data_IF_677921076675
#
_entry.id   IF_677921076675
#
_cell.length_a   1.000
_cell.length_b   1.000
_cell.length_c   1.000
_cell.angle_alpha   90.00
_cell.angle_beta   90.00
_cell.angle_gamma   90.00
#
_symmetry.space_group_name_H-M   'P 1'
#
loop_
_entity.id
_entity.type
_entity.pdbx_description
1 polymer ?
#
# COMPACT_ATOMS: atom_id res chain seq x y z
N UNK A 1 -2.21 -31.01 10.23
CA UNK A 1 -3.07 -29.86 10.47
C UNK A 1 -3.85 -30.14 11.40
N UNK A 2 -3.88 -29.15 12.50
CA UNK A 2 -5.18 -29.14 13.22
C UNK A 2 -6.08 -28.52 12.47
N UNK A 3 -7.99 -29.01 12.34
CA UNK A 3 -8.29 -29.03 11.66
C UNK A 3 -8.98 -27.41 12.40
N UNK A 4 -8.55 -25.87 11.52
CA UNK A 4 -8.99 -24.82 11.60
C UNK A 4 -9.86 -24.11 11.36
N UNK A 5 -10.92 -25.43 10.96
CA UNK A 5 -12.67 -25.16 10.83
C UNK A 5 -12.92 -24.47 12.15
N UNK A 6 -14.16 -23.74 11.91
CA UNK A 6 -14.83 -23.73 13.06
C UNK A 6 -15.76 -24.59 13.81
N UNK A 7 -15.42 -24.77 15.03
CA UNK A 7 -16.99 -25.87 15.66
C UNK A 7 -17.89 -25.93 15.58
N UNK A 8 -18.95 -26.48 15.92
CA UNK A 8 -20.07 -26.65 15.37
C UNK A 8 -21.12 -25.67 15.81
N UNK A 9 -20.45 -25.30 17.15
CA UNK A 9 -20.75 -24.16 18.40
C UNK A 9 -20.94 -22.90 17.64
N UNK A 10 -19.28 -22.79 17.25
CA UNK A 10 -19.20 -21.24 16.61
C UNK A 10 -19.80 -21.44 15.39
N UNK A 11 -20.18 -21.95 14.88
CA UNK A 11 -20.37 -21.91 13.61
C UNK A 11 -21.85 -21.57 13.43
N UNK A 12 -22.83 -22.30 14.13
CA UNK A 12 -24.33 -21.94 14.84
C UNK A 12 -24.63 -20.69 15.28
N UNK A 13 -23.55 -19.85 16.16
CA UNK A 13 -23.50 -18.74 16.80
C UNK A 13 -23.22 -17.69 15.73
N UNK A 14 -22.27 -18.26 14.34
CA UNK A 14 -22.16 -17.47 13.20
C UNK A 14 -23.33 -17.25 12.52
N UNK A 15 -23.75 -17.90 12.38
CA UNK A 15 -25.34 -17.95 11.34
C UNK A 15 -25.98 -17.12 12.12
N UNK A 16 -25.81 -16.90 13.68
CA UNK A 16 -27.17 -16.02 14.26
C UNK A 16 -26.53 -14.68 13.86
N UNK A 17 -25.55 -14.57 14.44
CA UNK A 17 -25.03 -12.96 13.93
C UNK A 17 -24.57 -12.14 12.47
N UNK A 18 -24.37 -13.34 12.03
CA UNK A 18 -25.07 -13.40 10.14
C UNK A 18 -26.16 -12.65 9.90
N UNK A 19 -27.43 -13.55 10.43
CA UNK A 19 -28.86 -13.34 10.61
C UNK A 19 -28.92 -11.62 11.18
N UNK A 20 -28.61 -11.30 12.31
CA UNK A 20 -28.73 -10.37 12.90
C UNK A 20 -28.08 -9.40 12.49
N UNK A 21 -26.89 -9.28 11.86
CA UNK A 21 -26.53 -8.47 10.80
C UNK A 21 -26.82 -8.07 9.43
N UNK A 22 -27.37 -8.72 8.64
CA UNK A 22 -28.77 -8.87 7.97
C UNK A 22 -29.43 -8.05 8.09
N UNK A 23 -30.36 -8.57 9.28
CA UNK A 23 -31.55 -7.98 9.88
C UNK A 23 -30.83 -6.51 10.02
N UNK A 24 -30.19 -5.82 10.56
CA UNK A 24 -29.84 -4.45 10.49
C UNK A 24 -29.33 -3.82 9.64
N UNK A 25 -29.48 -4.13 7.88
CA UNK A 25 -28.87 -3.89 7.02
C UNK A 25 -27.70 -3.75 6.62
N UNK A 26 -26.67 -4.16 7.11
CA UNK A 26 -25.45 -4.36 6.80
C UNK A 26 -24.84 -5.41 5.39
N UNK A 27 -24.25 -5.13 4.81
CA UNK A 27 -23.43 -5.37 3.18
C UNK A 27 -22.33 -5.92 3.13
N UNK A 28 -21.42 -6.72 4.05
CA UNK A 28 -20.51 -7.34 3.90
C UNK A 28 -20.38 -7.97 2.91
N UNK A 29 -18.85 -8.33 3.31
CA UNK A 29 -18.76 -9.60 2.03
C UNK A 29 -18.42 -10.70 2.15
N UNK A 30 -18.59 -12.11 1.60
CA UNK A 30 -18.99 -13.02 2.44
C UNK A 30 -17.33 -13.44 3.64
N UNK A 31 -17.64 -13.71 4.96
CA UNK A 31 -16.42 -13.97 5.69
C UNK A 31 -16.12 -15.34 6.25
N UNK A 32 -14.78 -15.90 5.61
CA UNK A 32 -14.79 -17.20 6.59
C UNK A 32 -13.66 -16.76 7.46
N UNK A 33 -14.69 -17.16 8.71
CA UNK A 33 -13.30 -17.46 9.88
C UNK A 33 -12.79 -18.74 10.20
N UNK A 34 -11.72 -18.19 10.61
CA UNK A 34 -10.73 -19.83 10.87
C UNK A 34 -10.38 -19.59 12.48
N UNK A 35 -10.56 -20.90 13.12
CA UNK A 35 -9.98 -20.84 14.37
C UNK A 35 -8.21 -20.94 14.46
N UNK A 36 -7.64 -20.30 14.92
CA UNK A 36 -5.73 -20.54 15.18
C UNK A 36 -5.39 -20.82 16.60
N UNK A 37 -4.56 -21.62 16.58
CA UNK A 37 -3.61 -21.44 18.36
C UNK A 37 -3.00 -20.08 18.01
N UNK A 38 -2.17 -19.62 18.86
CA UNK A 38 -1.75 -18.50 19.30
C UNK A 38 -0.34 -18.44 18.36
N UNK A 39 0.37 -19.74 18.58
CA UNK A 39 1.61 -19.44 18.10
C UNK A 39 0.95 -18.87 16.57
N UNK A 40 0.15 -19.71 15.62
CA UNK A 40 0.11 -19.73 14.02
C UNK A 40 -0.83 -18.51 13.93
N UNK A 41 -1.14 -17.99 15.30
CA UNK A 41 -1.92 -16.47 15.23
C UNK A 41 -0.92 -15.58 14.99
N UNK A 42 0.05 -15.50 15.80
CA UNK A 42 1.31 -14.27 15.52
C UNK A 42 2.37 -14.69 14.56
N UNK A 43 2.09 -15.74 14.05
CA UNK A 43 3.24 -16.25 13.24
C UNK A 43 2.39 -15.63 11.78
N UNK A 44 1.40 -15.80 11.41
CA UNK A 44 0.40 -14.65 10.48
C UNK A 44 0.22 -13.45 10.43
N UNK A 45 0.19 -12.68 12.15
CA UNK A 45 0.52 -11.35 12.25
C UNK A 45 1.63 -10.84 11.92
N UNK A 46 2.60 -12.04 11.83
CA UNK A 46 4.18 -11.06 11.56
C UNK A 46 4.20 -11.40 9.92
N UNK A 47 3.63 -12.17 9.08
CA UNK A 47 3.29 -11.91 7.79
C UNK A 47 2.45 -11.02 7.54
N UNK A 48 1.94 -10.33 8.13
CA UNK A 48 1.04 -8.89 7.90
C UNK A 48 -0.49 -9.07 7.27
N UNK A 49 -1.02 -10.31 8.10
CA UNK A 49 -2.57 -11.22 7.92
C UNK A 49 -2.12 -12.37 6.97
N UNK A 50 -1.40 -12.75 5.80
CA UNK A 50 -1.28 -13.17 4.59
C UNK A 50 -0.46 -14.47 5.19
N UNK A 51 -1.14 -15.93 4.74
CA UNK A 51 -0.58 -16.98 4.97
C UNK A 51 1.41 -16.93 4.16
N UNK A 52 0.64 -16.72 2.85
CA UNK A 52 2.09 -16.73 2.24
C UNK A 52 2.47 -15.46 1.67
N UNK A 53 4.04 -15.06 1.69
CA UNK A 53 4.52 -14.19 1.80
C UNK A 53 5.88 -14.19 0.99
N UNK A 54 6.33 -13.60 0.85
CA UNK A 54 8.60 -13.83 0.23
C UNK A 54 8.89 -13.73 1.00
N UNK A 55 9.76 -14.66 1.59
CA UNK A 55 11.07 -15.18 2.53
C UNK A 55 11.86 -13.82 2.87
N UNK A 56 11.88 -13.68 4.14
CA UNK A 56 12.88 -12.19 4.54
C UNK A 56 12.84 -12.58 5.96
N UNK A 57 14.54 -11.69 6.91
CA UNK A 57 14.51 -12.39 7.76
C UNK A 57 13.25 -11.34 8.58
N UNK A 58 12.90 -9.84 8.17
CA UNK A 58 12.06 -9.08 9.00
C UNK A 58 11.12 -9.61 9.60
N UNK A 59 10.63 -10.32 9.02
CA UNK A 59 9.25 -11.40 9.73
C UNK A 59 9.40 -11.99 10.81
N UNK A 60 10.82 -12.65 10.82
CA UNK A 60 11.00 -13.70 11.62
C UNK A 60 11.41 -12.05 12.95
N UNK A 61 11.90 -11.13 12.73
CA UNK A 61 11.94 -10.39 14.08
C UNK A 61 10.51 -10.22 14.40
N UNK A 62 9.44 -9.58 13.65
CA UNK A 62 8.48 -9.17 13.78
C UNK A 62 7.23 -10.35 14.55
N UNK A 63 7.65 -11.43 14.38
CA UNK A 63 7.30 -12.52 15.13
C UNK A 63 8.13 -12.37 16.48
N UNK A 64 9.09 -12.25 16.93
CA UNK A 64 9.90 -12.48 18.19
C UNK A 64 9.33 -11.57 18.95
N UNK A 65 9.07 -10.17 18.03
CA UNK A 65 8.53 -9.19 18.76
C UNK A 65 6.84 -8.99 19.40
N UNK A 66 6.18 -9.61 18.42
CA UNK A 66 5.15 -9.87 18.73
C UNK A 66 4.33 -11.06 20.01
N UNK A 67 5.92 -11.92 19.44
CA UNK A 67 5.04 -13.46 20.66
C UNK A 67 6.07 -13.15 21.99
N UNK A 68 6.52 -12.12 22.31
CA UNK A 68 7.38 -11.92 23.41
C UNK A 68 6.01 -10.66 24.24
N UNK A 69 5.76 -9.77 23.15
CA UNK A 69 4.46 -8.99 24.19
C UNK A 69 3.09 -9.92 24.01
N UNK A 70 2.71 -10.71 23.84
CA UNK A 70 1.87 -11.56 24.07
C UNK A 70 2.71 -12.80 25.35
N UNK A 71 3.59 -12.93 25.64
CA UNK A 71 4.14 -13.88 26.65
C UNK A 71 4.44 -12.76 28.01
N UNK A 72 4.60 -11.98 27.60
CA UNK A 72 4.45 -10.94 28.83
C UNK A 72 3.16 -10.21 28.86
N UNK A 73 2.45 -10.62 28.59
CA UNK A 73 0.92 -9.50 28.44
C UNK A 73 1.04 -8.68 28.32
N UNK A 74 1.82 -8.17 27.17
CA UNK A 74 1.75 -6.52 27.04
C UNK A 74 0.61 -5.87 25.90
N UNK A 75 0.13 -7.79 25.01
CA UNK A 75 -0.24 -7.15 24.05
C UNK A 75 -1.14 -8.69 23.50
N UNK A 76 -2.30 -9.00 23.19
CA UNK A 76 -3.37 -9.93 23.03
C UNK A 76 -3.83 -9.38 21.66
N UNK A 77 -3.92 -9.87 20.61
CA UNK A 77 -4.55 -10.34 19.19
C UNK A 77 -5.89 -11.08 19.34
N UNK A 78 -6.72 -10.08 19.15
CA UNK A 78 -7.97 -10.74 19.71
C UNK A 78 -8.51 -11.25 18.15
N UNK A 79 -8.65 -10.73 17.20
CA UNK A 79 -8.81 -11.03 15.59
C UNK A 79 -7.78 -10.70 14.95
N UNK A 80 -7.81 -11.03 13.69
CA UNK A 80 -7.36 -10.10 12.84
C UNK A 80 -8.17 -10.93 11.21
N UNK A 81 -8.40 -9.41 10.92
CA UNK A 81 -8.93 -9.19 9.28
C UNK A 81 -8.26 -8.92 8.49
N UNK A 82 -8.39 -9.66 7.13
CA UNK A 82 -7.50 -9.10 5.90
C UNK A 82 -9.56 -9.26 4.94
N UNK A 83 -9.11 -8.11 4.54
CA UNK A 83 -10.20 -7.27 3.63
C UNK A 83 -10.02 -8.05 2.20
N UNK A 84 -10.21 -9.12 1.91
CA UNK A 84 -10.48 -9.83 0.76
C UNK A 84 -11.66 -10.08 -0.13
N UNK A 85 -11.86 -10.15 -1.01
CA UNK A 85 -13.35 -10.67 -1.17
C UNK A 85 -12.99 -12.96 -1.74
N UNK A 86 -13.37 -13.49 -0.97
CA UNK A 86 -14.16 -13.51 0.18
C UNK A 86 -13.00 -12.74 1.40
N UNK A 87 -13.87 -12.33 2.56
CA UNK A 87 -13.43 -11.79 3.76
C UNK A 87 -12.76 -12.97 4.57
N UNK A 88 -10.75 -12.87 5.22
CA UNK A 88 -10.95 -14.08 5.95
C UNK A 88 -10.45 -13.38 7.78
N UNK A 89 -11.04 -14.04 8.08
CA UNK A 89 -11.03 -13.58 9.85
C UNK A 89 -10.48 -15.12 10.61
N UNK A 90 -9.38 -14.49 11.67
CA UNK A 90 -8.56 -14.95 11.89
C UNK A 90 -8.70 -15.48 13.99
N UNK A 91 -9.40 -16.43 14.44
CA UNK A 91 -10.33 -16.45 15.78
C UNK A 91 -8.93 -17.01 16.44
N UNK A 92 -9.17 -16.45 18.03
CA UNK A 92 -7.87 -16.95 18.40
C UNK A 92 -8.29 -18.16 19.00
N UNK A 93 -7.89 -19.52 19.03
CA UNK A 93 -8.52 -20.70 19.62
C UNK A 93 -8.91 -20.67 21.92
N UNK A 94 -7.99 -19.91 22.30
CA UNK A 94 -8.08 -20.08 23.37
C UNK A 94 -9.62 -18.72 24.19
N UNK A 95 -10.09 -18.31 23.49
CA UNK A 95 -10.58 -17.11 23.49
C UNK A 95 -12.18 -17.72 24.32
N UNK A 96 -13.41 -17.07 25.56
CA UNK A 96 -14.23 -17.71 25.71
C UNK A 96 -15.52 -16.64 24.89
N UNK A 97 -16.32 -18.12 24.40
CA UNK A 97 -17.69 -18.08 23.78
C UNK A 97 -17.92 -16.72 23.39
N UNK A 98 -18.36 -15.77 24.85
CA UNK A 98 -18.72 -14.76 24.57
C UNK A 98 -17.65 -13.44 24.02
N UNK A 99 -16.37 -13.29 24.09
CA UNK A 99 -15.40 -12.99 23.21
C UNK A 99 -15.47 -13.51 21.78
N UNK A 100 -15.46 -14.75 21.63
CA UNK A 100 -15.69 -15.11 19.95
C UNK A 100 -16.91 -14.34 19.49
N UNK A 101 -17.62 -14.39 19.79
CA UNK A 101 -19.23 -13.87 19.23
C UNK A 101 -19.61 -12.27 19.14
N UNK A 102 -18.60 -11.47 20.17
CA UNK A 102 -17.95 -10.09 20.16
C UNK A 102 -17.29 -9.81 19.12
N UNK A 103 -15.98 -10.86 18.63
CA UNK A 103 -15.33 -10.52 17.50
C UNK A 103 -15.98 -10.71 16.35
N UNK A 104 -16.51 -11.75 16.53
CA UNK A 104 -17.12 -12.19 15.03
C UNK A 104 -17.98 -10.96 14.37
N UNK A 105 -18.84 -10.44 15.71
CA UNK A 105 -20.15 -9.29 15.44
C UNK A 105 -19.27 -7.95 15.10
N UNK A 106 -17.48 -7.94 15.71
CA UNK A 106 -16.95 -6.67 15.76
C UNK A 106 -16.59 -7.12 13.73
N UNK A 107 -15.73 -7.99 13.06
CA UNK A 107 -15.57 -7.84 12.01
C UNK A 107 -16.61 -7.74 11.02
N UNK A 108 -18.01 -8.20 10.98
CA UNK A 108 -18.97 -8.10 10.30
C UNK A 108 -18.79 -6.42 10.10
N UNK A 109 -18.79 -5.83 11.51
CA UNK A 109 -18.53 -4.36 11.07
C UNK A 109 -17.67 -3.80 10.59
N UNK A 110 -16.32 -4.13 10.41
CA UNK A 110 -15.03 -4.19 9.87
C UNK A 110 -15.72 -4.35 8.18
N UNK A 111 -16.09 -5.59 7.80
CA UNK A 111 -15.82 -6.19 6.49
C UNK A 111 -16.96 -5.19 5.97
N UNK A 112 -18.17 -4.89 6.32
CA UNK A 112 -19.27 -3.80 5.80
C UNK A 112 -18.50 -2.45 5.67
N UNK A 113 -17.78 -1.98 6.91
CA UNK A 113 -17.06 -0.50 6.43
C UNK A 113 -16.25 -0.81 5.64
N UNK A 114 -15.50 -1.56 5.36
CA UNK A 114 -14.59 -1.47 4.04
C UNK A 114 -15.12 -1.64 2.81
N UNK A 115 -16.07 -2.37 2.64
CA UNK A 115 -16.76 -2.51 1.57
C UNK A 115 -17.54 -1.43 1.28
N UNK A 116 -18.23 -0.44 2.03
CA UNK A 116 -19.42 0.54 1.55
C UNK A 116 -18.36 2.20 1.85
N UNK A 117 -17.39 2.24 2.24
CA UNK A 117 -16.52 3.13 2.45
C UNK A 117 -15.23 3.43 0.80
N UNK A 118 -15.85 4.70 0.17
CA UNK A 118 -15.17 4.94 -0.75
C UNK A 118 -13.83 4.91 -0.57
N UNK A 119 -13.19 5.41 0.50
CA UNK A 119 -11.46 5.53 1.03
C UNK A 119 -11.09 4.11 0.66
N UNK A 120 -12.15 2.89 0.57
CA UNK A 120 -10.95 1.35 0.57
C UNK A 120 -11.64 1.32 -0.99
N UNK A 121 -12.29 1.82 -1.80
CA UNK A 121 -13.27 1.21 -3.03
C UNK A 121 -12.18 0.64 -3.67
N UNK A 122 -10.50 1.63 -4.04
CA UNK A 122 -9.71 1.13 -5.07
C UNK A 122 -8.76 -0.25 -4.13
N UNK A 123 -9.06 -0.18 -3.19
CA UNK A 123 -7.78 -1.61 -2.86
C UNK A 123 -8.42 -2.96 -3.27
N UNK A 124 -7.01 -3.67 -3.64
CA UNK A 124 -7.23 -4.98 -4.49
C UNK A 124 -7.83 -5.77 -3.94
N UNK A 125 -9.08 -6.42 -3.94
CA UNK A 125 -9.88 -7.39 -3.30
C UNK A 125 -9.44 -8.65 -3.43
N UNK A 126 -8.26 -9.08 -4.59
CA UNK A 126 -7.68 -10.78 -4.39
C UNK A 126 -6.09 -10.47 -4.00
N UNK A 127 -5.79 -9.75 -3.20
CA UNK A 127 -4.48 -9.40 -2.64
C UNK A 127 -4.27 -10.58 -1.87
N UNK A 128 -4.70 -11.74 -1.67
CA UNK A 128 -4.54 -12.94 -1.04
C UNK A 128 -3.69 -14.01 -2.29
N UNK A 129 -4.39 -14.11 -3.64
CA UNK A 129 -3.81 -14.15 -4.58
C UNK A 129 -2.61 -13.89 -5.56
N UNK A 130 -2.52 -12.45 -5.10
CA UNK A 130 -1.41 -11.67 -5.83
C UNK A 130 -0.07 -12.03 -4.98
N UNK A 131 -0.79 -11.83 -3.46
CA UNK A 131 0.66 -12.37 -2.47
C UNK A 131 1.68 -13.34 -3.05
N UNK A 132 0.42 -14.18 -3.22
CA UNK A 132 1.35 -15.65 -3.76
C UNK A 132 1.94 -16.16 -4.54
N UNK A 133 1.17 -15.33 -6.15
CA UNK A 133 2.16 -14.71 -6.95
C UNK A 133 3.21 -13.88 -6.63
N UNK A 134 3.36 -12.88 -6.50
CA UNK A 134 4.63 -12.28 -5.65
C UNK A 134 5.53 -13.31 -5.07
N UNK A 135 4.88 -14.23 -4.19
CA UNK A 135 6.27 -14.90 -3.56
C UNK A 135 6.62 -16.10 -4.79
N UNK A 136 5.88 -15.90 -5.53
CA UNK A 136 6.35 -17.04 -6.42
C UNK A 136 7.19 -16.35 -7.21
N UNK A 137 7.08 -15.31 -7.79
CA UNK A 137 8.01 -14.93 -8.81
C UNK A 137 9.19 -13.97 -7.91
N UNK A 138 9.55 -14.01 -6.78
CA UNK A 138 10.56 -13.65 -5.85
C UNK A 138 11.22 -14.93 -5.64
N UNK A 139 10.56 -15.94 -5.56
CA UNK A 139 11.38 -17.28 -5.00
C UNK A 139 12.15 -17.53 -6.25
N UNK A 140 11.55 -17.18 -7.97
CA UNK A 140 12.22 -17.24 -8.79
C UNK A 140 13.37 -16.16 -9.20
N UNK A 141 13.25 -15.62 -8.78
CA UNK A 141 14.83 -14.41 -8.69
C UNK A 141 15.54 -14.68 -7.77
N UNK A 142 15.24 -15.00 -6.52
CA UNK A 142 16.24 -15.88 -5.82
C UNK A 142 16.89 -17.07 -6.30
N UNK A 143 16.45 -17.88 -6.85
CA UNK A 143 16.48 -18.71 -7.31
C UNK A 143 17.50 -18.88 -8.54
N UNK A 144 17.60 -17.81 -9.65
CA UNK A 144 18.51 -17.27 -10.31
C UNK A 144 19.83 -16.31 -10.35
N UNK A 145 19.56 -15.30 -8.94
CA UNK A 145 20.33 -14.11 -8.77
C UNK A 145 20.47 -14.03 -7.43
N UNK A 146 20.69 -15.32 -6.92
CA UNK A 146 21.13 -15.60 -5.19
C UNK A 146 19.95 -14.81 -4.01
N UNK A 147 20.35 -15.64 -3.48
CA UNK A 147 19.73 -15.21 -1.98
C UNK A 147 19.92 -13.97 -1.03
N UNK A 148 20.99 -13.51 -1.14
CA UNK A 148 21.80 -12.36 -0.37
C UNK A 148 21.56 -10.99 -1.66
N UNK A 149 21.75 -11.22 -2.61
CA UNK A 149 21.30 -9.68 -3.93
C UNK A 149 20.18 -9.41 -3.94
N UNK A 150 19.25 -10.16 -3.82
CA UNK A 150 17.58 -9.65 -3.63
C UNK A 150 17.65 -9.68 -2.23
N UNK A 151 18.18 -10.29 -0.98
CA UNK A 151 17.66 -9.79 -0.23
C UNK A 151 18.10 -8.49 0.47
N UNK A 152 19.35 -8.19 -0.19
CA UNK A 152 20.01 -6.96 0.29
C UNK A 152 19.00 -5.86 -0.79
N UNK A 153 18.93 -5.80 -1.68
CA UNK A 153 17.94 -5.19 -2.33
C UNK A 153 16.42 -4.87 -2.12
N UNK A 154 15.56 -5.87 -1.00
CA UNK A 154 14.40 -6.12 -0.58
C UNK A 154 14.52 -5.06 0.37
N UNK A 155 15.81 -5.21 1.49
CA UNK A 155 16.19 -4.39 2.62
C UNK A 155 16.24 -2.98 2.37
N UNK A 156 16.92 -2.36 1.26
CA UNK A 156 16.86 -1.07 0.51
C UNK A 156 15.54 -0.53 0.30
N UNK A 157 14.94 -1.10 -0.46
CA UNK A 157 13.54 -0.93 -0.26
C UNK A 157 12.20 -0.84 0.25
N UNK A 158 12.78 -1.81 1.29
CA UNK A 158 11.77 -1.34 2.65
C UNK A 158 12.19 -0.47 3.78
N UNK A 159 13.37 0.18 3.34
CA UNK A 159 13.91 1.42 4.16
C UNK A 159 13.35 2.40 4.32
N UNK A 160 12.45 2.48 2.72
CA UNK A 160 11.71 3.65 1.91
C UNK A 160 10.48 3.36 2.33
N UNK A 161 9.93 2.54 3.46
CA UNK A 161 8.76 2.18 3.34
C UNK A 161 7.58 3.09 3.87
N UNK A 162 7.96 4.24 4.59
CA UNK A 162 7.45 5.45 4.73
C UNK A 162 7.26 6.79 3.51
N UNK A 163 7.43 5.85 2.44
CA UNK A 163 7.74 7.32 1.67
C UNK A 163 6.46 7.09 0.09
N UNK A 164 5.58 6.62 0.44
CA UNK A 164 4.47 6.20 -0.15
C UNK A 164 3.21 7.04 -0.01
N UNK A 165 2.87 7.85 -1.04
CA UNK A 165 1.62 8.24 -1.34
C UNK A 165 0.35 7.43 -1.06
N UNK A 166 -0.24 6.90 -0.51
CA UNK A 166 -1.36 6.46 -0.39
C UNK A 166 -2.71 6.84 -0.62
N UNK A 167 -2.82 8.14 -0.50
CA UNK A 167 -3.55 9.27 -1.08
C UNK A 167 -3.48 9.37 -2.54
N UNK A 168 -2.82 8.83 -3.12
CA UNK A 168 -2.58 8.92 -5.10
C UNK A 168 -3.76 8.55 -5.58
N UNK A 169 -4.69 7.14 -5.19
CA UNK A 169 -5.71 7.36 -5.99
C UNK A 169 -7.05 8.53 -5.84
N UNK A 170 -6.77 9.05 -5.06
CA UNK A 170 -8.11 9.70 -4.85
C UNK A 170 -7.65 11.34 -5.27
N UNK A 171 -6.21 11.69 -5.24
CA UNK A 171 -5.44 12.83 -5.59
C UNK A 171 -5.22 12.91 -7.21
N UNK A 172 -5.49 13.52 -8.06
CA UNK A 172 -5.35 13.54 -9.43
C UNK A 172 -4.02 14.10 -9.59
N UNK A 173 -2.97 14.06 -8.81
CA UNK A 173 -1.59 14.90 -9.36
C UNK A 173 -1.30 14.48 -10.69
N UNK A 174 -0.47 15.05 -11.17
CA UNK A 174 0.19 15.26 -12.98
C UNK A 174 0.99 13.72 -12.55
N UNK A 175 0.76 12.58 -13.65
CA UNK A 175 1.34 11.83 -13.28
C UNK A 175 3.05 11.89 -13.83
N UNK A 176 4.02 11.43 -12.99
CA UNK A 176 5.22 11.95 -13.16
C UNK A 176 5.37 10.45 -14.31
N UNK A 177 4.55 11.55 -15.67
CA UNK A 177 5.51 10.78 -16.49
C UNK A 177 5.64 12.61 -17.21
N UNK A 178 7.19 12.62 -17.16
CA UNK A 178 7.99 13.27 -18.01
C UNK A 178 8.10 12.33 -19.38
N UNK A 179 7.73 13.26 -20.68
CA UNK A 179 6.74 12.34 -21.78
C UNK A 179 8.39 11.68 -22.70
N UNK A 180 9.29 12.50 -21.87
CA UNK A 180 10.71 12.16 -22.18
C UNK A 180 11.53 11.15 -21.58
N UNK A 181 11.96 9.90 -21.78
CA UNK A 181 13.25 9.13 -20.80
C UNK A 181 14.10 9.72 -21.65
N UNK A 182 15.11 9.80 -20.23
CA UNK A 182 16.53 10.71 -20.64
C UNK A 182 17.36 10.35 -21.51
N UNK A 183 17.05 9.07 -21.62
CA UNK A 183 17.64 8.17 -23.30
C UNK A 183 17.13 8.29 -24.35
N UNK A 184 16.28 9.23 -25.07
CA UNK A 184 15.86 9.53 -26.44
C UNK A 184 15.99 11.06 -26.56
N UNK A 185 17.05 11.15 -27.46
CA UNK A 185 17.70 12.12 -28.10
C UNK A 185 18.08 13.24 -27.17
N UNK A 186 19.09 13.67 -28.00
CA UNK A 186 20.00 15.01 -27.46
C UNK A 186 18.55 15.98 -28.07
N UNK A 187 18.30 17.25 -26.80
CA UNK A 187 17.44 17.97 -27.41
C UNK A 187 17.64 18.98 -28.76
N UNK A 188 16.64 18.73 -29.40
CA UNK A 188 17.29 19.51 -30.72
C UNK A 188 17.99 20.96 -30.51
N UNK A 189 19.19 21.47 -30.91
CA UNK A 189 19.36 22.60 -30.38
C UNK A 189 18.49 24.16 -29.97
N UNK A 190 18.26 24.54 -29.29
CA UNK A 190 17.32 26.09 -29.49
C UNK A 190 17.41 26.47 -31.01
N UNK A 191 16.62 27.23 -31.39
CA UNK A 191 16.69 28.23 -32.65
C UNK A 191 16.69 29.56 -32.06
N UNK A 192 17.84 30.14 -32.04
CA UNK A 192 17.64 31.45 -31.76
C UNK A 192 18.12 32.07 -32.76
N UNK A 193 16.73 33.00 -32.97
CA UNK A 193 16.27 34.22 -33.75
C UNK A 193 16.96 35.47 -33.45
N UNK A 194 18.25 35.38 -34.33
CA UNK A 194 18.63 37.15 -33.61
C UNK A 194 17.86 38.06 -33.80
N UNK A 195 18.42 39.07 -33.56
CA UNK A 195 17.80 40.56 -33.33
C UNK A 195 17.16 41.10 -34.47
N UNK A 196 15.95 41.57 -34.52
CA UNK A 196 15.27 41.64 -35.89
C UNK A 196 15.58 42.71 -36.64
N UNK A 197 15.72 42.28 -37.84
CA UNK A 197 17.06 43.04 -38.94
C UNK A 197 16.06 43.27 -39.92
N UNK A 198 15.55 44.95 -40.17
CA UNK A 198 14.90 45.66 -41.41
C UNK A 198 15.30 45.45 -42.39
N UNK A 199 16.89 45.27 -42.44
CA UNK A 199 17.54 45.12 -44.03
C UNK A 199 18.27 44.29 -44.29
N UNK A 200 18.37 43.01 -45.09
CA UNK A 200 19.21 41.89 -45.32
C UNK A 200 20.53 42.03 -45.56
N UNK A 201 21.34 43.04 -45.74
CA UNK A 201 22.97 43.35 -45.74
C UNK A 201 23.55 43.47 -44.27
N UNK A 202 22.35 43.87 -43.07
CA UNK A 202 22.71 44.06 -41.72
C UNK A 202 22.80 43.12 -40.92
N UNK A 203 22.41 41.84 -41.51
CA UNK A 203 22.38 40.88 -40.62
C UNK A 203 23.49 40.20 -40.11
N UNK A 204 24.74 40.31 -40.76
CA UNK A 204 25.81 39.51 -40.56
C UNK A 204 26.75 41.04 -39.50
N UNK A 205 26.20 42.12 -39.58
CA UNK A 205 26.89 42.89 -38.47
C UNK A 205 25.93 42.69 -37.39
N UNK A 206 25.11 43.06 -37.43
CA UNK A 206 23.75 42.82 -36.11
C UNK A 206 23.81 41.87 -35.43
N UNK A 207 24.48 40.61 -35.98
CA UNK A 207 24.13 39.36 -35.76
C UNK A 207 25.27 38.22 -35.38
N UNK A 208 26.87 38.69 -35.35
CA UNK A 208 28.19 37.93 -35.40
C UNK A 208 27.73 36.63 -34.59
N UNK A 209 28.46 35.64 -35.45
CA UNK A 209 28.26 34.39 -35.11
C UNK A 209 28.59 34.25 -33.28
N UNK A 210 29.49 35.30 -32.91
CA UNK A 210 29.97 35.14 -31.65
C UNK A 210 29.03 35.20 -30.46
N UNK A 211 27.99 36.57 -30.65
CA UNK A 211 27.03 37.03 -30.44
C UNK A 211 25.68 36.05 -29.97
N UNK A 212 25.72 35.00 -31.21
CA UNK A 212 24.43 34.04 -31.33
C UNK A 212 24.90 33.24 -30.76
N UNK A 213 26.31 32.54 -30.73
CA UNK A 213 26.67 31.74 -29.88
C UNK A 213 26.93 31.91 -28.31
N UNK A 214 26.87 32.72 -28.25
CA UNK A 214 26.75 33.36 -26.54
C UNK A 214 25.12 33.54 -25.87
N UNK A 215 24.52 33.78 -27.03
CA UNK A 215 22.81 33.45 -26.62
C UNK A 215 22.24 31.94 -26.38
N UNK A 216 23.16 31.44 -27.90
CA UNK A 216 22.55 29.80 -27.43
C UNK A 216 23.25 29.29 -26.01
N UNK A 217 24.28 29.55 -25.68
CA UNK A 217 24.81 28.87 -24.18
C UNK A 217 24.17 29.28 -23.67
N UNK A 218 23.37 30.84 -23.13
CA UNK A 218 22.71 31.09 -22.33
C UNK A 218 21.20 30.77 -22.24
N UNK A 219 20.68 30.59 -23.44
CA UNK A 219 19.56 29.55 -23.57
C UNK A 219 19.32 28.26 -23.08
N UNK A 220 21.00 27.58 -23.58
CA UNK A 220 21.02 26.17 -22.90
C UNK A 220 21.25 25.99 -21.66
N UNK A 221 22.10 26.88 -20.83
CA UNK A 221 22.45 27.06 -19.36
C UNK A 221 20.83 27.16 -18.88
N UNK A 222 19.96 27.72 -19.16
CA UNK A 222 18.73 28.52 -18.91
C UNK A 222 17.57 26.85 -18.88
N UNK A 223 18.05 26.66 -20.01
CA UNK A 223 17.06 25.32 -20.03
C UNK A 223 17.82 24.60 -19.20
N UNK A 224 19.19 24.19 -18.78
CA UNK A 224 19.67 23.17 -18.25
C UNK A 224 19.18 23.22 -16.93
N UNK A 225 19.27 24.67 -16.47
CA UNK A 225 18.65 25.66 -14.87
C UNK A 225 17.19 25.17 -14.88
N UNK A 226 16.25 25.54 -15.88
CA UNK A 226 15.19 25.18 -15.89
C UNK A 226 14.39 23.26 -16.06
N UNK A 227 15.53 22.73 -16.35
CA UNK A 227 15.18 21.59 -15.93
C UNK A 227 15.02 20.82 -14.43
N UNK A 228 14.14 21.61 -13.66
CA UNK A 228 14.11 21.02 -12.34
C UNK A 228 13.29 19.64 -12.82
N UNK A 229 14.11 18.45 -12.00
CA UNK A 229 13.87 17.07 -11.82
C UNK A 229 13.83 16.73 -10.39
N UNK A 230 12.83 16.07 -10.16
CA UNK A 230 11.62 16.56 -11.33
C UNK A 230 10.65 17.11 -11.50
N UNK A 231 9.56 17.46 -12.70
CA UNK A 231 9.22 18.83 -13.31
C UNK A 231 7.87 19.07 -11.78
N UNK A 232 7.63 18.14 -11.42
CA UNK A 232 6.13 18.41 -10.29
C UNK A 232 6.68 17.26 -8.58
N UNK A 233 6.78 18.05 -7.70
CA UNK A 233 6.85 17.87 -6.55
C UNK A 233 6.06 16.21 -6.02
N UNK A 234 7.10 14.88 -6.38
CA UNK A 234 6.01 13.90 -6.27
C UNK A 234 6.26 13.27 -4.45
N UNK A 235 5.08 12.77 -3.74
CA UNK A 235 5.39 12.20 -2.60
C UNK A 235 5.81 11.05 -2.65
N UNK A 236 5.09 10.08 -3.96
CA UNK A 236 5.63 8.84 -3.84
C UNK A 236 7.06 8.31 -4.35
N UNK A 237 7.65 8.25 -3.46
CA UNK A 237 9.13 8.06 -3.53
C UNK A 237 9.29 6.93 -4.60
N UNK A 238 8.95 5.52 -3.93
CA UNK A 238 8.53 4.51 -4.76
C UNK A 238 8.17 4.47 -6.43
N UNK A 239 7.20 5.10 -6.72
CA UNK A 239 6.59 5.72 -7.75
C UNK A 239 8.08 5.96 -8.51
N UNK A 240 8.47 7.23 -8.19
CA UNK A 240 9.34 8.28 -8.77
C UNK A 240 10.90 7.26 -9.19
N UNK A 241 11.17 6.66 -8.41
CA UNK A 241 12.29 5.30 -8.18
C UNK A 241 11.58 4.55 -9.23
N UNK A 242 10.59 3.35 -9.71
CA UNK A 242 9.99 3.00 -10.70
C UNK A 242 10.19 3.65 -12.03
N UNK A 243 9.63 4.93 -11.93
CA UNK A 243 9.61 5.50 -13.55
C UNK A 243 11.12 5.77 -13.87
N UNK A 244 12.09 6.14 -13.50
CA UNK A 244 13.02 7.18 -13.71
C UNK A 244 14.33 6.56 -13.00
N UNK A 245 14.63 5.59 -11.88
CA UNK A 245 15.89 5.08 -11.67
C UNK A 245 16.16 3.91 -12.66
N UNK A 246 17.67 4.32 -12.53
CA UNK A 246 18.35 2.79 -14.01
C UNK A 246 18.08 1.71 -12.93
N UNK A 247 17.40 0.80 -12.84
CA UNK A 247 17.19 -0.37 -12.17
C UNK A 247 17.09 -1.73 -13.29
N UNK A 248 17.84 -2.65 -13.06
CA UNK A 248 17.95 -3.95 -13.99
C UNK A 248 16.12 -4.08 -13.74
N UNK A 249 15.98 -5.30 -14.71
CA UNK A 249 14.88 -5.83 -14.92
C UNK A 249 14.04 -6.45 -14.05
N UNK A 250 14.99 -7.33 -13.23
CA UNK A 250 14.64 -8.02 -11.85
C UNK A 250 14.35 -7.19 -10.43
N UNK A 251 15.46 -6.00 -10.39
CA UNK A 251 15.16 -4.76 -9.38
C UNK A 251 13.97 -4.49 -9.19
N UNK A 252 13.51 -3.95 -10.59
CA UNK A 252 12.16 -3.11 -11.19
C UNK A 252 11.18 -4.17 -10.36
N UNK A 253 10.83 -4.99 -10.81
CA UNK A 253 9.94 -6.02 -10.46
C UNK A 253 9.69 -6.02 -9.02
N UNK A 254 10.63 -6.24 -8.00
CA UNK A 254 10.78 -6.48 -6.64
C UNK A 254 10.16 -5.24 -6.28
N UNK A 255 10.96 -3.70 -6.56
CA UNK A 255 10.17 -2.67 -6.46
C UNK A 255 8.79 -2.68 -6.52
N UNK A 256 8.19 -2.77 -7.53
CA UNK A 256 6.89 -3.01 -7.85
C UNK A 256 6.13 -3.41 -6.72
N UNK A 257 6.68 -5.05 -6.90
CA UNK A 257 5.97 -5.97 -5.53
C UNK A 257 5.77 -4.93 -4.73
N UNK A 258 7.43 -4.74 -3.85
CA UNK A 258 7.21 -3.93 -2.60
C UNK A 258 6.27 -2.55 -2.59
N UNK A 259 5.99 -2.00 -3.85
CA UNK A 259 4.85 -0.76 -3.24
C UNK A 259 3.58 -1.18 -3.50
N UNK A 260 3.22 -2.53 -4.29
CA UNK A 260 2.00 -3.14 -4.17
C UNK A 260 1.79 -3.49 -2.83
N UNK A 261 2.61 -4.02 -2.47
CA UNK A 261 2.48 -4.42 -0.25
C UNK A 261 2.48 -3.50 0.20
N UNK A 262 2.95 -2.50 0.49
CA UNK A 262 2.82 -1.79 0.95
C UNK A 262 2.05 -0.57 0.52
N UNK A 263 1.26 0.01 -0.38
CA UNK A 263 0.27 0.46 -0.50
C UNK A 263 -0.99 -0.48 0.09
N UNK A 264 -1.23 -1.96 -0.37
CA UNK A 264 -2.21 -2.22 0.73
C UNK A 264 -2.67 -2.73 2.06
N UNK A 265 -1.09 -2.40 2.55
CA UNK A 265 -0.45 -2.25 3.56
C UNK A 265 -1.25 -1.15 4.84
N UNK A 266 -0.74 0.02 4.30
CA UNK A 266 -0.93 1.01 4.21
C UNK A 266 -2.49 1.58 4.38
N UNK A 267 -3.25 0.76 3.21
CA UNK A 267 -4.81 1.61 3.71
C UNK A 267 -5.16 0.38 4.77
N UNK A 268 -4.79 -1.08 4.33
CA UNK A 268 -5.30 -1.47 5.59
C UNK A 268 -5.11 -1.25 6.84
N UNK A 269 -4.25 -0.75 7.49
CA UNK A 269 -3.71 0.11 8.97
C UNK A 269 -4.75 0.60 9.26
N UNK A 270 -5.01 1.74 8.31
CA UNK A 270 -5.70 3.13 8.02
C UNK A 270 -7.22 2.42 8.53
N UNK A 271 -7.51 1.54 7.69
CA UNK A 271 -9.08 1.31 7.95
C UNK A 271 -9.17 0.70 9.90
N UNK A 272 -8.19 0.02 10.13
CA UNK A 272 -8.67 0.30 11.56
C UNK A 272 -8.38 1.03 12.49
N UNK A 273 -7.56 2.01 12.10
CA UNK A 273 -7.42 3.68 12.78
C UNK A 273 -8.84 4.15 12.22
N UNK A 274 -9.00 4.26 11.16
CA UNK A 274 -10.97 4.82 10.98
C UNK A 274 -11.97 4.45 11.66
N UNK A 275 -11.89 3.17 11.70
CA UNK A 275 -12.95 2.36 12.84
C UNK A 275 -13.18 2.46 13.98
N UNK A 276 -11.62 2.22 14.80
CA UNK A 276 -11.91 2.44 15.85
C UNK A 276 -12.02 3.69 15.87
N UNK A 277 -11.46 4.96 15.38
CA UNK A 277 -11.86 5.91 15.97
C UNK A 277 -13.33 7.08 15.81
N UNK A 278 -14.04 6.15 14.86
CA UNK A 278 -15.36 6.29 14.25
C UNK A 278 -16.08 5.62 15.31
N UNK A 279 -15.90 4.41 15.72
CA UNK A 279 -16.41 3.65 17.03
C UNK A 279 -16.34 4.82 18.27
N UNK A 280 -15.39 5.22 18.58
CA UNK A 280 -15.05 5.86 20.00
C UNK A 280 -15.42 7.02 19.88
N UNK A 281 -15.82 7.91 18.69
CA UNK A 281 -16.72 9.08 18.47
C UNK A 281 -18.20 9.05 18.51
N UNK A 282 -18.81 7.53 18.46
CA UNK A 282 -20.14 7.48 17.75
C UNK A 282 -20.94 7.26 19.27
N UNK A 283 -19.87 6.59 20.24
CA UNK A 283 -20.11 6.75 21.41
C UNK A 283 -20.57 7.86 22.66
N UNK A 284 -20.48 8.87 22.41
CA UNK A 284 -21.13 10.14 22.90
C UNK A 284 -21.93 10.69 22.09
N UNK A 285 -22.95 10.14 20.94
CA UNK A 285 -23.83 10.78 20.62
C UNK A 285 -25.02 9.73 20.87
N UNK A 286 -24.53 8.48 21.30
CA UNK A 286 -25.70 7.16 21.19
C UNK A 286 -26.30 7.70 22.92
N UNK A 287 -25.21 8.05 23.84
CA UNK A 287 -26.03 8.40 25.48
C UNK A 287 -26.46 9.85 25.25
N UNK A 288 -26.90 10.43 24.10
CA UNK A 288 -27.57 11.77 24.49
C UNK A 288 -28.92 11.06 23.94
N UNK A 289 -29.47 10.20 23.63
CA UNK A 289 -31.16 9.30 23.26
C UNK A 289 -31.89 9.19 24.64
N UNK A 290 -32.27 10.47 25.09
CA UNK A 290 -33.34 10.42 26.01
C UNK A 290 -34.46 8.82 25.99
N UNK A 291 -34.22 8.09 26.80
CA UNK A 291 -34.98 7.33 27.08
C UNK A 291 -36.20 8.29 27.58
N UNK A 292 -37.38 8.77 26.47
CA UNK A 292 -38.68 8.97 27.18
C UNK A 292 -39.66 8.09 27.21
N UNK A 293 -40.19 7.56 28.42
CA UNK A 293 -40.83 6.68 28.70
C UNK A 293 -42.14 7.52 28.48
N UNK A 294 -42.77 6.80 27.74
CA UNK A 294 -44.73 7.13 27.38
C UNK A 294 -45.34 5.54 26.81
#
# INVERSE_FOLDING_TARGET
>A
MKRTRLSPELQAAWEKIEGYAKGYGLDFFPIIFEVLDYKTLYEIAALGGFPIRYPHWRFGMEYNQLSKGYAYGLSVIYEMVINTNPSYAYLLEGNEMVTQKMVMAHVTAHVDFFKNNMWFAHTNRKMLDEMANHATRIQRLIDRYGYEPVEDFIDTCLSLDNLIDYHAPYINRPAARTEQRLTDGEPEPPTVEGLRVERAYMRDYINPPEYLEQQRRKLQEEAQKARRFPENPQKDILLFLLNYAPLERWQHTILEIIRQYLEYLKRQNQECKFFLRATFRAFPVLSSGRFNSS
#
